data_IF_203643706899
#
_entry.id   IF_203643706899
#
_cell.length_a   1.000
_cell.length_b   1.000
_cell.length_c   1.000
_cell.angle_alpha   90.00
_cell.angle_beta   90.00
_cell.angle_gamma   90.00
#
_symmetry.space_group_name_H-M   'P 1'
#
loop_
_entity.id
_entity.type
_entity.pdbx_description
1 polymer ?
#
# COMPACT_ATOMS: atom_id res chain seq x y z
N UNK A 1 -0.08 39.18 -4.94
CA UNK A 1 -0.54 38.67 -3.36
C UNK A 1 -0.78 37.85 -3.60
N UNK A 2 0.01 36.58 -2.80
CA UNK A 2 -0.31 35.27 -3.06
C UNK A 2 -1.61 34.65 -1.84
N UNK A 3 -2.23 34.36 -1.80
CA UNK A 3 -3.14 33.75 -1.24
C UNK A 3 -3.10 32.07 -1.08
N UNK A 4 -2.32 31.69 0.21
CA UNK A 4 -1.89 30.61 0.97
C UNK A 4 -3.24 30.06 1.06
N UNK A 5 -4.18 29.09 0.37
CA UNK A 5 -5.24 28.23 0.87
C UNK A 5 -4.71 26.91 2.02
N UNK A 6 -4.80 27.66 3.12
CA UNK A 6 -4.96 26.65 3.66
C UNK A 6 -5.95 25.09 3.52
N UNK A 7 -5.51 24.35 2.49
CA UNK A 7 -6.37 23.21 2.58
C UNK A 7 -6.54 22.79 3.80
N UNK A 8 -8.03 23.20 4.07
CA UNK A 8 -8.62 21.99 5.23
C UNK A 8 -8.42 20.88 4.77
N UNK A 9 -7.68 19.96 6.38
CA UNK A 9 -7.67 18.85 6.11
C UNK A 9 -8.96 17.99 5.85
N UNK A 10 -9.22 17.56 4.32
CA UNK A 10 -10.09 16.60 4.22
C UNK A 10 -10.03 15.34 4.97
N UNK A 11 -10.72 15.04 6.08
CA UNK A 11 -10.20 13.56 6.09
C UNK A 11 -11.35 12.42 5.37
N UNK A 12 -9.89 11.60 4.78
CA UNK A 12 -10.15 11.14 3.54
C UNK A 12 -9.99 12.07 2.21
N UNK A 13 -8.68 11.04 1.42
CA UNK A 13 -8.40 11.78 0.23
C UNK A 13 -7.13 11.15 -0.18
N UNK A 14 -6.70 10.77 -2.15
CA UNK A 14 -5.40 10.76 -2.35
C UNK A 14 -4.32 10.54 -1.29
N UNK A 15 -3.27 9.98 -1.53
CA UNK A 15 -1.72 10.13 -1.04
C UNK A 15 -1.13 10.44 -2.18
N UNK A 16 -0.46 11.27 -1.73
CA UNK A 16 0.27 12.02 -3.16
C UNK A 16 1.91 11.45 -2.50
N UNK A 17 2.25 10.47 -3.58
CA UNK A 17 3.68 9.80 -3.19
C UNK A 17 4.78 10.99 -4.02
N UNK A 18 5.50 11.25 -3.99
CA UNK A 18 6.59 12.29 -4.64
C UNK A 18 8.08 11.76 -4.13
N UNK A 19 8.99 12.31 -5.70
CA UNK A 19 10.66 11.98 -4.66
C UNK A 19 10.79 13.56 -4.12
N UNK A 20 11.44 12.82 -2.56
CA UNK A 20 11.98 14.20 -1.62
C UNK A 20 13.46 13.63 -1.48
N UNK A 21 14.52 13.64 -2.38
CA UNK A 21 15.64 13.49 -1.89
C UNK A 21 16.61 14.12 -0.65
N UNK A 22 16.36 13.68 -0.01
CA UNK A 22 17.35 14.31 1.51
C UNK A 22 16.65 15.10 2.28
N UNK A 23 14.85 14.58 2.01
CA UNK A 23 14.48 15.25 3.20
C UNK A 23 14.09 13.94 4.30
N UNK A 24 13.54 14.40 5.23
CA UNK A 24 13.42 13.99 6.88
C UNK A 24 12.75 12.60 6.52
N UNK A 25 11.85 12.75 5.46
CA UNK A 25 10.73 11.31 5.44
C UNK A 25 11.64 10.41 4.06
N UNK A 26 12.11 11.46 3.11
CA UNK A 26 12.96 10.36 2.44
C UNK A 26 14.17 9.22 2.79
N UNK A 27 15.05 10.18 3.75
CA UNK A 27 15.99 9.16 4.76
C UNK A 27 15.42 8.46 5.63
N UNK A 28 13.90 8.81 6.11
CA UNK A 28 13.64 7.25 6.99
C UNK A 28 12.92 6.34 6.11
N UNK A 29 12.41 6.36 5.06
CA UNK A 29 12.30 5.27 4.02
C UNK A 29 12.89 4.67 3.23
N UNK A 30 14.49 5.06 3.12
CA UNK A 30 15.70 4.65 2.86
C UNK A 30 15.85 3.54 3.55
N UNK A 31 15.86 4.04 5.38
CA UNK A 31 16.26 2.94 6.42
C UNK A 31 15.20 2.14 6.95
N UNK A 32 14.36 2.54 6.27
CA UNK A 32 13.31 1.49 6.79
C UNK A 32 13.14 0.42 5.26
N UNK A 33 13.32 0.59 4.28
CA UNK A 33 13.53 0.27 2.75
C UNK A 33 14.99 -0.97 2.93
N UNK A 34 15.71 -0.62 3.81
CA UNK A 34 17.54 -0.86 3.68
C UNK A 34 17.46 -2.00 3.13
N UNK A 35 16.81 -3.57 3.15
CA UNK A 35 16.82 -4.42 2.89
C UNK A 35 16.55 -4.26 1.30
N UNK A 36 15.65 -4.13 1.07
CA UNK A 36 15.08 -3.75 -0.43
C UNK A 36 15.59 -3.24 -1.72
N UNK A 37 16.08 -2.28 -0.64
CA UNK A 37 17.28 -1.02 -1.31
C UNK A 37 18.72 -1.93 -1.88
N UNK A 38 19.08 -2.60 -0.57
CA UNK A 38 20.27 -3.49 -0.99
C UNK A 38 20.00 -4.74 -1.75
N UNK A 39 18.89 -5.52 -2.04
CA UNK A 39 18.68 -6.05 -2.87
C UNK A 39 18.62 -5.83 -4.42
N UNK A 40 17.88 -4.83 -4.17
CA UNK A 40 17.80 -3.98 -6.10
C UNK A 40 19.14 -3.65 -6.50
N UNK A 41 19.93 -2.85 -5.42
CA UNK A 41 21.70 -2.91 -5.56
C UNK A 41 22.58 -3.91 -5.96
N UNK A 42 22.24 -5.14 -5.60
CA UNK A 42 22.61 -6.50 -6.11
C UNK A 42 22.06 -6.77 -7.21
N UNK A 43 20.98 -6.31 -7.43
CA UNK A 43 20.50 -6.76 -9.63
C UNK A 43 21.47 -5.16 -10.58
N UNK A 44 21.89 -4.43 -9.78
CA UNK A 44 22.51 -3.02 -10.35
C UNK A 44 21.81 -2.11 -10.58
N UNK A 45 20.57 -2.01 -9.55
CA UNK A 45 19.33 -1.42 -9.49
C UNK A 45 19.68 -0.10 -8.86
N UNK A 46 19.08 0.92 -9.28
CA UNK A 46 19.04 2.28 -8.18
C UNK A 46 17.47 2.80 -8.09
N UNK A 47 17.06 2.12 -7.00
CA UNK A 47 15.26 2.38 -7.08
C UNK A 47 15.39 4.28 -6.71
N UNK A 48 14.53 4.61 -7.62
CA UNK A 48 13.76 5.64 -7.26
C UNK A 48 12.87 5.60 -6.09
N UNK A 49 13.10 6.11 -5.03
CA UNK A 49 12.12 6.51 -3.13
C UNK A 49 11.49 7.38 -4.14
N UNK A 50 9.80 7.31 -3.56
CA UNK A 50 9.01 7.89 -3.72
C UNK A 50 8.45 7.95 -2.22
N UNK A 51 7.89 9.00 -1.44
CA UNK A 51 7.43 8.81 -0.45
C UNK A 51 5.85 9.89 -0.46
N UNK A 52 4.90 9.50 0.79
CA UNK A 52 4.11 10.35 0.83
C UNK A 52 3.67 10.16 2.53
N UNK A 53 3.23 11.23 3.16
CA UNK A 53 2.12 10.96 4.31
C UNK A 53 0.88 11.69 4.99
N UNK A 54 0.19 10.48 5.47
CA UNK A 54 -1.02 11.31 5.55
C UNK A 54 -1.18 11.11 7.21
N UNK A 55 -2.50 11.84 7.64
CA UNK A 55 -2.88 11.17 9.09
C UNK A 55 -3.80 10.09 8.83
N UNK A 56 -2.97 8.77 9.18
CA UNK A 56 -4.11 7.53 9.20
C UNK A 56 -4.55 7.04 10.32
N UNK A 57 -4.38 7.65 11.29
CA UNK A 57 -4.71 7.71 12.59
C UNK A 57 -5.78 8.70 12.77
N UNK A 58 -6.99 8.51 13.20
CA UNK A 58 -7.73 9.98 14.11
C UNK A 58 -7.02 10.42 15.29
N UNK A 59 -6.03 9.64 15.98
CA UNK A 59 -4.86 10.65 16.37
C UNK A 59 -4.40 11.48 16.39
N UNK A 60 -4.16 12.59 17.43
CA UNK A 60 -3.40 13.49 16.93
C UNK A 60 -1.70 12.59 16.73
N UNK A 61 -1.37 13.55 15.93
CA UNK A 61 0.47 13.06 15.99
C UNK A 61 0.51 11.74 15.28
N UNK A 62 -0.16 10.66 15.48
CA UNK A 62 -0.15 9.67 14.57
C UNK A 62 -0.23 9.64 13.09
N UNK A 63 1.31 9.47 12.21
CA UNK A 63 1.13 10.23 11.04
C UNK A 63 1.63 8.68 10.36
N UNK A 64 1.25 8.21 9.21
CA UNK A 64 1.94 7.33 8.61
C UNK A 64 2.70 7.69 7.28
N UNK A 65 4.05 7.12 7.09
CA UNK A 65 4.71 7.30 5.79
C UNK A 65 4.64 6.33 4.73
N UNK A 66 3.91 6.65 4.12
CA UNK A 66 4.13 5.55 2.30
C UNK A 66 5.15 5.58 1.63
N UNK A 67 5.97 4.52 1.35
CA UNK A 67 7.08 4.43 0.64
C UNK A 67 6.76 3.51 -0.56
N UNK A 68 7.22 4.20 -1.86
CA UNK A 68 7.07 3.54 -2.75
C UNK A 68 8.60 2.92 -3.67
N UNK A 69 9.27 1.95 -3.92
CA UNK A 69 10.61 1.93 -4.43
C UNK A 69 10.24 1.11 -6.27
N UNK A 70 11.10 2.42 -6.81
CA UNK A 70 10.29 2.67 -8.22
C UNK A 70 11.58 1.92 -8.87
N UNK A 71 12.05 0.81 -9.08
CA UNK A 71 13.34 -0.24 -9.77
C UNK A 71 12.29 -1.88 -10.86
N UNK A 72 13.09 -1.64 -11.98
CA UNK A 72 12.66 -3.09 -12.47
C UNK A 72 13.06 -4.72 -12.01
N UNK A 73 14.07 -4.38 -10.93
CA UNK A 73 13.69 -5.39 -10.25
C UNK A 73 12.73 -5.80 -8.68
N UNK A 74 12.34 -4.89 -8.33
CA UNK A 74 11.32 -4.44 -7.51
C UNK A 74 10.14 -4.53 -8.43
N UNK A 75 9.53 -4.06 -9.03
CA UNK A 75 7.91 -3.55 -9.51
C UNK A 75 8.19 -4.67 -10.51
N UNK A 76 6.75 -5.34 -10.53
CA UNK A 76 6.21 -6.41 -11.21
C UNK A 76 5.21 -5.77 -12.23
N UNK A 77 4.76 -6.69 -13.16
CA UNK A 77 3.33 -6.69 -14.12
C UNK A 77 2.45 -5.68 -13.73
N UNK A 78 2.09 -5.77 -12.61
CA UNK A 78 0.98 -4.79 -11.20
C UNK A 78 1.51 -3.21 -11.50
N UNK A 79 3.27 -2.79 -11.86
CA UNK A 79 3.83 -1.78 -11.55
C UNK A 79 4.22 -1.85 -10.20
N UNK A 80 4.98 -1.25 -9.47
CA UNK A 80 5.96 -0.30 -8.45
C UNK A 80 4.67 -0.67 -7.17
N UNK A 81 5.37 -1.55 -6.07
CA UNK A 81 4.35 -1.38 -5.40
C UNK A 81 4.73 -0.73 -3.94
N UNK A 82 3.70 -0.15 -2.99
CA UNK A 82 3.55 0.57 -2.01
C UNK A 82 3.30 0.21 -0.60
N UNK A 83 4.37 -0.12 0.30
CA UNK A 83 4.51 0.07 2.16
C UNK A 83 4.32 1.01 3.03
N UNK A 84 3.28 0.26 3.44
CA UNK A 84 2.67 1.76 5.03
C UNK A 84 3.61 1.41 5.66
N UNK A 85 3.86 2.38 6.29
CA UNK A 85 4.79 2.42 7.86
C UNK A 85 3.97 3.60 9.02
N UNK A 86 3.32 2.99 10.10
CA UNK A 86 2.96 3.97 11.41
C UNK A 86 3.80 4.51 11.99
N UNK A 87 4.17 5.70 12.58
CA UNK A 87 4.92 5.91 13.69
C UNK A 87 4.12 5.83 14.62
N UNK A 88 4.74 5.17 15.54
CA UNK A 88 4.15 4.63 17.06
C UNK A 88 5.39 5.41 17.92
N UNK A 89 5.07 6.43 18.87
CA UNK A 89 5.58 7.35 19.74
C UNK A 89 6.64 8.17 18.96
N UNK A 90 7.73 8.47 19.25
CA UNK A 90 9.09 9.41 18.99
C UNK A 90 9.74 8.77 17.83
N UNK A 91 10.19 7.35 17.73
CA UNK A 91 11.16 7.20 17.14
C UNK A 91 10.30 5.67 16.18
N UNK A 92 9.64 5.23 16.63
CA UNK A 92 9.28 3.42 16.18
C UNK A 92 8.05 3.91 15.30
N UNK A 93 8.73 3.30 14.03
CA UNK A 93 7.97 3.00 13.11
C UNK A 93 7.80 1.56 12.80
N UNK A 94 6.24 1.02 12.45
CA UNK A 94 6.37 -0.44 12.30
C UNK A 94 5.07 -0.35 10.69
N UNK A 95 5.86 -1.33 10.02
CA UNK A 95 5.36 -1.58 8.97
C UNK A 95 4.03 -2.31 8.94
N UNK A 96 2.87 -1.58 9.01
CA UNK A 96 1.30 -1.79 8.95
C UNK A 96 0.77 -2.10 7.83
N UNK A 97 1.46 -2.03 6.46
CA UNK A 97 1.21 -2.58 5.47
C UNK A 97 2.47 -3.30 4.28
N UNK A 98 2.81 -4.41 3.99
CA UNK A 98 3.72 -4.95 3.38
C UNK A 98 3.80 -4.40 1.78
N UNK A 99 2.96 -4.76 0.89
CA UNK A 99 3.28 -4.14 -0.17
C UNK A 99 1.79 -4.16 -0.83
N UNK A 100 0.79 -3.16 -1.74
CA UNK A 100 0.18 -3.13 -2.45
C UNK A 100 0.34 -2.11 -3.65
N UNK A 101 0.06 -2.80 -4.74
CA UNK A 101 0.19 -2.12 -6.52
C UNK A 101 -1.05 -0.82 -6.40
N UNK A 102 -0.41 0.00 -6.98
CA UNK A 102 -1.64 1.10 -7.49
C UNK A 102 -2.05 2.51 -6.24
N UNK A 103 -2.17 3.28 -6.73
CA UNK A 103 -2.85 4.55 -6.09
C UNK A 103 -3.47 4.29 -4.51
N UNK A 104 -3.25 5.18 -3.84
CA UNK A 104 -3.45 4.44 -2.50
C UNK A 104 -4.34 6.24 -1.83
N UNK A 105 -5.47 5.70 -1.39
CA UNK A 105 -6.27 6.65 -0.61
C UNK A 105 -7.06 6.62 0.66
N UNK A 106 -7.10 7.41 1.62
CA UNK A 106 -7.40 7.42 2.52
C UNK A 106 -9.19 7.44 2.44
N UNK A 107 -9.90 6.46 3.18
CA UNK A 107 -11.33 6.62 3.01
C UNK A 107 -12.07 7.57 4.77
N UNK A 108 -12.97 8.22 4.15
CA UNK A 108 -13.72 8.47 5.50
C UNK A 108 -13.79 7.70 6.68
N UNK A 109 -13.79 6.43 5.97
CA UNK A 109 -14.25 5.01 7.28
C UNK A 109 -13.33 4.85 8.21
N UNK A 110 -13.16 4.67 9.65
CA UNK A 110 -12.47 4.46 10.17
C UNK A 110 -12.82 2.71 10.71
N UNK A 111 -11.61 2.21 10.99
CA UNK A 111 -12.05 0.98 11.76
C UNK A 111 -10.52 0.87 13.14
N UNK A 112 -10.85 0.50 14.36
CA UNK A 112 -9.95 0.76 15.68
C UNK A 112 -9.41 2.21 15.70
N UNK A 113 -9.64 3.28 15.28
CA UNK A 113 -9.08 4.55 15.16
C UNK A 113 -8.42 4.81 13.80
N UNK A 114 -8.37 3.86 12.84
CA UNK A 114 -7.33 4.10 12.00
C UNK A 114 -8.49 4.13 10.18
N UNK A 115 -8.26 5.21 9.61
CA UNK A 115 -9.05 5.11 8.34
C UNK A 115 -8.63 4.22 7.34
N UNK A 116 -9.70 3.49 6.93
CA UNK A 116 -9.26 2.39 5.94
C UNK A 116 -8.36 2.89 4.64
N UNK A 117 -7.81 1.99 4.23
CA UNK A 117 -7.27 2.65 2.64
C UNK A 117 -8.13 1.92 1.37
N UNK A 118 -8.36 2.68 0.57
CA UNK A 118 -8.83 2.26 -0.68
C UNK A 118 -7.63 2.45 -1.81
N UNK A 119 -7.13 1.13 -2.20
CA UNK A 119 -6.30 0.74 -3.44
C UNK A 119 -7.43 0.77 -4.54
N UNK A 120 -6.60 1.52 -5.63
CA UNK A 120 -7.28 1.32 -6.56
C UNK A 120 -8.23 2.02 -7.00
N UNK A 121 -9.10 2.84 -6.04
CA UNK A 121 -10.42 3.33 -6.29
C UNK A 121 -10.94 2.38 -5.59
N UNK A 122 -10.68 1.07 -5.40
CA UNK A 122 -12.14 -0.07 -5.09
C UNK A 122 -11.48 -1.11 -4.21
N UNK A 123 -10.55 -1.44 -3.60
CA UNK A 123 -9.88 -2.66 -3.21
C UNK A 123 -9.82 -1.51 -1.09
N UNK A 124 -11.12 -2.00 -0.25
CA UNK A 124 -10.65 -1.72 0.68
C UNK A 124 -9.64 -2.42 1.37
N UNK A 125 -8.76 -2.00 2.31
CA UNK A 125 -8.35 -2.35 3.30
C UNK A 125 -8.60 -1.71 4.59
N UNK A 126 -9.04 -2.61 5.69
CA UNK A 126 -9.43 -2.27 6.96
C UNK A 126 -8.06 -2.97 8.06
N UNK A 127 -8.13 -1.79 8.68
CA UNK A 127 -7.49 -2.04 10.41
C UNK A 127 -7.95 -3.08 11.13
N UNK A 128 -7.01 -4.35 11.35
CA UNK A 128 -6.98 -5.56 11.80
C UNK A 128 -6.69 -5.09 13.44
N UNK A 129 -6.04 -4.02 13.98
CA UNK A 129 -5.67 -3.66 14.99
C UNK A 129 -4.33 -3.83 15.35
N UNK A 130 -3.45 -4.03 14.05
CA UNK A 130 -2.16 -4.21 14.28
C UNK A 130 -1.27 -4.09 12.82
N UNK A 131 -2.45 -4.39 12.01
CA UNK A 131 -2.01 -4.43 10.30
C UNK A 131 -3.08 -4.26 9.18
N UNK A 132 -2.67 -3.67 8.24
CA UNK A 132 -4.22 -3.34 7.18
C UNK A 132 -4.37 -4.83 6.49
N UNK A 133 -5.62 -5.11 6.35
CA UNK A 133 -5.86 -6.71 5.45
C UNK A 133 -6.97 -6.07 4.12
N UNK A 134 -6.69 -6.79 3.13
CA UNK A 134 -7.80 -7.00 2.28
C UNK A 134 -9.35 -7.13 3.11
N UNK A 135 -10.47 -6.70 1.97
CA UNK A 135 -11.81 -6.96 3.24
C UNK A 135 -12.17 -7.92 1.51
N UNK A 136 -11.74 -7.99 0.54
CA UNK A 136 -12.14 -8.90 -0.73
C UNK A 136 -11.96 -10.07 0.21
N UNK A 137 -12.90 -10.94 0.33
CA UNK A 137 -13.15 -12.69 0.54
C UNK A 137 -12.56 -12.98 -1.11
N UNK A 138 -11.22 -14.21 -0.35
CA UNK A 138 -11.23 -14.88 -1.56
C UNK A 138 -11.79 -15.55 -2.01
N UNK A 139 -12.04 -15.57 -3.56
CA UNK A 139 -13.10 -16.13 -3.73
C UNK A 139 -13.24 -18.01 -3.23
N UNK A 140 -13.99 -18.16 -3.08
CA UNK A 140 -13.84 -19.65 -2.49
C UNK A 140 -13.72 -20.26 -2.90
N UNK A 141 -12.97 -21.28 -3.04
CA UNK A 141 -12.30 -22.33 -4.08
C UNK A 141 -13.27 -23.51 -4.31
N UNK A 142 -14.37 -23.51 -3.48
CA UNK A 142 -15.54 -24.23 -3.54
C UNK A 142 -16.72 -23.97 -5.04
N UNK A 143 -16.66 -22.42 -5.23
CA UNK A 143 -17.06 -21.89 -6.59
C UNK A 143 -16.39 -22.64 -7.89
N UNK A 144 -15.11 -22.37 -7.55
CA UNK A 144 -13.86 -22.63 -8.67
C UNK A 144 -14.00 -24.34 -8.87
N UNK A 145 -14.63 -25.21 -7.72
CA UNK A 145 -14.42 -26.49 -8.28
C UNK A 145 -15.29 -27.00 -8.74
N UNK A 146 -16.87 -26.19 -8.15
CA UNK A 146 -18.07 -26.95 -8.97
C UNK A 146 -18.07 -26.68 -10.02
N UNK A 147 -17.52 -25.22 -10.64
CA UNK A 147 -17.19 -24.87 -12.11
C UNK A 147 -16.57 -25.66 -12.99
N UNK A 148 -15.30 -26.13 -11.99
CA UNK A 148 -14.47 -27.20 -13.11
C UNK A 148 -14.84 -28.56 -13.04
N UNK A 149 -15.88 -29.19 -12.07
CA UNK A 149 -16.36 -30.46 -12.33
C UNK A 149 -17.64 -30.45 -13.37
N UNK A 150 -18.39 -28.92 -13.01
CA UNK A 150 -19.39 -29.18 -14.24
C UNK A 150 -18.50 -29.07 -15.83
N UNK A 151 -17.76 -28.48 -16.17
CA UNK A 151 -16.73 -28.31 -16.98
C UNK A 151 -16.08 -29.82 -17.93
N UNK A 152 -16.22 -30.69 -16.66
CA UNK A 152 -15.78 -31.61 -17.13
C UNK A 152 -17.12 -33.08 -17.59
N UNK A 153 -17.67 -32.30 -16.60
CA UNK A 153 -19.33 -33.41 -16.77
C UNK A 153 -19.80 -33.01 -18.19
N UNK A 154 -19.54 -32.00 -18.57
CA UNK A 154 -20.06 -31.03 -19.88
C UNK A 154 -19.03 -31.53 -21.32
N UNK A 155 -18.02 -31.67 -21.06
CA UNK A 155 -16.66 -31.67 -21.97
C UNK A 155 -16.45 -33.49 -21.59
N UNK A 156 -16.75 -34.33 -21.73
CA UNK A 156 -15.80 -35.45 -21.31
C UNK A 156 -15.03 -35.89 -22.30
N UNK A 157 -14.46 -35.38 -22.97
CA UNK A 157 -13.54 -36.01 -24.18
C UNK A 157 -13.14 -34.47 -25.01
N UNK A 158 -12.30 -34.27 -25.00
CA UNK A 158 -11.72 -32.84 -25.29
C UNK A 158 -9.72 -33.72 -25.60
N UNK A 159 -9.89 -35.18 -25.33
CA UNK A 159 -8.39 -36.16 -25.79
C UNK A 159 -8.67 -36.12 -27.04
N UNK A 160 -7.74 -36.05 -27.89
CA UNK A 160 -7.92 -36.16 -29.55
C UNK A 160 -8.68 -35.71 -30.25
#
# INVERSE_FOLDING_TARGET
SGHVAHRQAMTGGPVSLTQQPGSVLDRTARSLSASDLDAAAKRGDTPVVLVGSAPLSTRAGEVALFVQLQSAALCGSAGCSTSVYLRKGQQDWVKVLDSVSGPVSLSRRTHGGMHDLIINGTDRWVWSGTAYRDTMRAAGTDDLRQSIEQFQKTHPHAQH
#
